data_IF_703689327598
#
_entry.id   IF_703689327598
#
_cell.length_a   1.000
_cell.length_b   1.000
_cell.length_c   1.000
_cell.angle_alpha   90.00
_cell.angle_beta   90.00
_cell.angle_gamma   90.00
#
_symmetry.space_group_name_H-M   'P 1'
#
loop_
_entity.id
_entity.type
_entity.pdbx_description
1 polymer ?
#
# COMPACT_ATOMS: atom_id res chain seq x y z
N UNK A 1 7.64 -17.08 6.80
CA UNK A 1 8.59 -18.30 5.21
C UNK A 1 9.03 -16.84 4.08
N UNK A 2 8.70 -15.79 3.90
CA UNK A 2 9.35 -14.96 2.77
C UNK A 2 10.55 -14.86 2.84
N UNK A 3 11.17 -14.55 3.85
CA UNK A 3 12.63 -14.08 4.04
C UNK A 3 13.24 -15.10 3.40
N UNK A 4 12.98 -16.31 3.45
CA UNK A 4 14.27 -17.87 3.12
C UNK A 4 13.84 -18.03 1.77
N UNK A 5 12.79 -17.33 0.86
CA UNK A 5 12.97 -17.03 -0.53
C UNK A 5 13.94 -16.02 -0.79
N UNK A 6 13.89 -14.59 0.13
CA UNK A 6 14.81 -13.60 -0.65
C UNK A 6 16.66 -14.35 -0.38
N UNK A 7 16.43 -15.19 0.76
CA UNK A 7 18.28 -15.71 0.64
C UNK A 7 18.22 -16.95 -0.57
N UNK A 8 17.35 -17.36 -0.94
CA UNK A 8 17.64 -17.66 -2.20
C UNK A 8 17.39 -17.37 -3.78
N UNK A 9 17.30 -16.01 -4.01
CA UNK A 9 17.59 -15.01 -5.01
C UNK A 9 18.26 -13.59 -4.42
N UNK A 10 19.61 -14.24 -4.45
CA UNK A 10 20.99 -13.52 -4.49
C UNK A 10 21.26 -12.08 -5.46
N UNK A 11 20.45 -12.39 -6.46
CA UNK A 11 20.25 -11.47 -7.37
C UNK A 11 18.82 -10.31 -7.41
N UNK A 12 18.21 -10.71 -6.13
CA UNK A 12 17.31 -10.12 -5.90
C UNK A 12 16.11 -9.33 -7.27
N UNK A 13 16.32 -10.18 -8.31
CA UNK A 13 15.74 -9.95 -9.69
C UNK A 13 14.31 -10.22 -9.79
N UNK A 14 13.56 -9.21 -9.27
CA UNK A 14 11.85 -9.21 -9.46
C UNK A 14 11.14 -8.50 -8.54
N UNK A 15 10.03 -9.23 -7.88
CA UNK A 15 8.94 -8.24 -7.19
C UNK A 15 9.00 -9.61 -5.94
N UNK A 16 9.36 -8.96 -4.37
CA UNK A 16 8.31 -9.81 -3.21
C UNK A 16 7.54 -9.36 -2.80
N UNK A 17 6.58 -9.54 -2.70
CA UNK A 17 5.11 -9.39 -1.78
C UNK A 17 5.17 -9.74 -0.79
N UNK A 18 4.54 -8.85 0.67
CA UNK A 18 3.94 -9.30 1.92
C UNK A 18 3.29 -8.73 2.34
N UNK A 19 2.06 -9.90 2.45
CA UNK A 19 1.02 -9.94 3.34
C UNK A 19 1.43 -9.44 4.90
N UNK A 20 0.76 -8.07 5.29
CA UNK A 20 0.83 -8.12 6.42
C UNK A 20 1.97 -8.13 7.45
N UNK A 21 3.30 -7.73 6.59
CA UNK A 21 4.10 -7.62 7.35
C UNK A 21 4.51 -6.95 8.94
N UNK A 22 3.52 -6.63 9.38
CA UNK A 22 3.61 -5.73 10.59
C UNK A 22 3.10 -6.81 11.80
N UNK A 23 2.19 -7.87 11.48
CA UNK A 23 1.68 -8.85 11.78
C UNK A 23 2.52 -9.46 12.65
N UNK A 24 2.14 -9.52 14.13
CA UNK A 24 3.32 -10.01 15.19
C UNK A 24 4.17 -9.29 15.59
N UNK A 25 4.73 -8.27 15.03
CA UNK A 25 5.86 -6.98 15.40
C UNK A 25 5.05 -5.98 16.24
N UNK A 26 6.04 -5.79 17.40
CA UNK A 26 5.55 -5.05 18.39
C UNK A 26 5.71 -3.44 17.62
N UNK A 27 4.21 -2.52 18.25
CA UNK A 27 3.92 -1.45 17.40
C UNK A 27 5.30 -0.16 17.45
N UNK A 28 6.10 -0.36 18.44
CA UNK A 28 7.21 0.41 18.54
C UNK A 28 8.72 0.39 17.45
N UNK A 29 8.74 -1.07 17.13
CA UNK A 29 9.22 -1.76 15.77
C UNK A 29 9.08 -1.51 14.75
N UNK A 30 7.54 -1.06 14.52
CA UNK A 30 7.14 -0.56 12.65
C UNK A 30 8.02 0.18 11.81
N UNK A 31 8.15 1.12 12.42
CA UNK A 31 9.37 1.73 11.83
C UNK A 31 10.40 1.35 11.36
N UNK A 32 10.84 0.32 12.18
CA UNK A 32 12.24 -0.27 11.43
C UNK A 32 11.99 -1.33 10.61
N UNK A 33 10.74 -1.85 10.75
CA UNK A 33 10.00 -2.74 9.39
C UNK A 33 10.12 -2.11 8.77
N UNK A 34 9.58 -0.93 8.58
CA UNK A 34 9.27 -0.05 7.11
C UNK A 34 10.71 0.35 6.44
N UNK A 35 11.61 0.67 7.49
CA UNK A 35 13.00 1.20 6.71
C UNK A 35 13.73 -0.42 6.06
N UNK A 36 13.88 -1.27 6.61
CA UNK A 36 14.06 -2.54 6.60
C UNK A 36 13.43 -3.05 5.00
N UNK A 37 12.32 -2.93 5.12
CA UNK A 37 12.02 -3.30 3.83
C UNK A 37 12.23 -2.51 2.59
N UNK A 38 11.91 -1.08 2.92
CA UNK A 38 12.82 0.31 1.70
C UNK A 38 14.25 -0.16 1.75
N UNK A 39 15.00 -0.36 2.76
CA UNK A 39 16.34 -1.03 1.88
C UNK A 39 16.38 -1.96 1.45
N UNK A 40 15.92 -3.03 1.68
CA UNK A 40 16.00 -4.42 1.05
C UNK A 40 15.78 -4.39 -0.29
N UNK A 41 14.45 -3.14 -0.95
CA UNK A 41 13.92 -2.82 -1.87
C UNK A 41 14.90 -1.38 -3.04
N UNK A 42 16.13 -1.05 -1.70
CA UNK A 42 17.18 -0.30 -2.91
C UNK A 42 17.99 -0.56 -3.84
N UNK A 43 18.18 -0.19 -4.92
CA UNK A 43 19.19 -0.53 -5.64
C UNK A 43 19.73 0.40 -6.59
N UNK A 44 21.11 -0.37 -6.55
CA UNK A 44 22.40 0.41 -6.66
C UNK A 44 22.40 0.47 -8.25
N UNK A 45 22.23 1.59 -8.79
CA UNK A 45 22.10 1.85 -10.49
C UNK A 45 23.09 1.16 -11.03
N UNK A 46 24.57 0.60 -10.57
CA UNK A 46 25.72 0.69 -11.50
C UNK A 46 25.88 -0.34 -12.21
N UNK A 47 24.87 -1.47 -12.19
CA UNK A 47 24.84 -2.39 -12.98
C UNK A 47 24.20 -3.20 -14.33
N UNK A 48 22.90 -1.90 -14.26
CA UNK A 48 21.92 -2.12 -15.17
C UNK A 48 21.26 -2.85 -15.37
N UNK A 49 21.01 -4.12 -13.60
CA UNK A 49 19.53 -5.00 -13.51
C UNK A 49 18.25 -4.11 -13.52
N UNK A 50 17.40 -5.19 -13.72
CA UNK A 50 16.39 -4.57 -13.22
C UNK A 50 16.34 -4.12 -11.70
N UNK A 51 15.17 -3.57 -11.52
CA UNK A 51 15.34 -3.03 -9.92
C UNK A 51 14.46 -4.33 -8.98
N UNK A 52 14.65 -4.39 -7.24
CA UNK A 52 13.91 -5.56 -6.42
C UNK A 52 12.61 -4.88 -6.29
N UNK A 53 11.91 -5.23 -6.67
CA UNK A 53 10.53 -4.57 -5.80
C UNK A 53 9.97 -5.26 -4.57
N UNK A 54 9.42 -4.25 -3.60
CA UNK A 54 8.93 -4.77 -2.47
C UNK A 54 7.26 -4.16 -2.21
N UNK A 55 6.66 -5.33 -2.14
CA UNK A 55 4.93 -4.97 -2.51
C UNK A 55 4.97 -5.32 -1.13
N UNK A 56 3.58 -4.86 -0.65
CA UNK A 56 2.89 -4.94 0.96
C UNK A 56 1.49 -4.38 1.09
N UNK A 57 0.58 -5.26 1.13
CA UNK A 57 -0.59 -4.99 2.01
C UNK A 57 -0.13 -4.27 3.20
N UNK A 58 -1.38 -3.31 3.25
CA UNK A 58 -1.57 -3.35 5.22
C UNK A 58 -2.68 -3.02 5.27
N UNK A 59 -3.42 -3.00 6.42
CA UNK A 59 -4.13 -2.49 7.28
C UNK A 59 -3.88 -1.22 8.07
N UNK A 60 -2.97 -1.38 8.73
CA UNK A 60 -1.98 -0.62 10.32
C UNK A 60 -2.17 0.79 9.43
N UNK A 61 -2.36 1.59 10.36
CA UNK A 61 -2.33 3.17 10.46
C UNK A 61 -0.60 3.64 10.44
N UNK A 62 -0.39 2.49 11.74
CA UNK A 62 1.31 2.86 11.77
C UNK A 62 2.06 2.57 10.78
N UNK A 63 1.96 1.64 9.68
CA UNK A 63 3.04 1.31 8.52
C UNK A 63 2.59 2.66 7.49
N UNK A 64 0.91 2.96 7.54
CA UNK A 64 0.98 3.87 6.63
C UNK A 64 1.50 5.25 6.74
N UNK A 65 1.62 5.62 8.40
CA UNK A 65 2.30 6.87 8.95
C UNK A 65 3.92 6.77 8.57
N UNK A 66 4.77 5.41 8.63
CA UNK A 66 6.35 5.33 8.11
C UNK A 66 6.59 5.63 6.41
N UNK A 67 5.24 5.57 5.55
CA UNK A 67 5.45 5.53 3.95
C UNK A 67 5.40 6.80 3.57
N UNK A 68 5.99 7.01 2.86
CA UNK A 68 6.00 8.35 1.49
C UNK A 68 4.34 8.15 0.78
N UNK A 69 4.59 9.26 0.34
CA UNK A 69 3.11 9.54 -0.47
C UNK A 69 2.71 8.77 -1.58
N UNK A 70 4.00 8.70 -2.45
CA UNK A 70 4.57 8.20 -4.09
C UNK A 70 4.81 6.28 -3.31
N UNK A 71 4.79 6.17 -2.26
CA UNK A 71 4.63 4.75 -1.69
C UNK A 71 3.53 4.13 -1.89
N UNK A 72 1.83 4.65 -1.76
CA UNK A 72 0.78 4.55 -1.66
C UNK A 72 0.26 4.09 -2.42
N UNK A 73 -0.26 3.11 -2.49
CA UNK A 73 -1.67 2.69 -3.34
C UNK A 73 -2.87 2.47 -2.21
N UNK A 74 -3.90 3.13 -2.29
CA UNK A 74 -4.98 2.50 -1.69
C UNK A 74 -5.83 2.29 -2.73
N UNK A 75 -6.88 0.61 -2.28
CA UNK A 75 -7.60 -0.31 -2.79
C UNK A 75 -8.83 0.09 -1.65
N UNK A 76 -9.97 0.54 -2.19
CA UNK A 76 -11.19 0.61 -1.77
C UNK A 76 -12.20 0.46 -1.73
N UNK A 77 -13.37 -0.31 -1.50
CA UNK A 77 -14.29 -0.53 -2.47
C UNK A 77 -15.73 0.52 -2.15
N UNK A 78 -16.53 0.56 -3.80
CA UNK A 78 -17.08 1.44 -3.92
C UNK A 78 -18.32 1.01 -4.78
N UNK A 79 -19.78 1.56 -3.90
CA UNK A 79 -21.18 0.96 -5.20
C UNK A 79 -20.71 1.72 -6.16
N UNK A 80 -21.49 0.86 -6.76
CA UNK A 80 -21.93 1.71 -8.42
C UNK A 80 -23.22 1.30 -8.28
N UNK A 81 -24.07 1.93 -8.61
CA UNK A 81 -25.63 2.35 -9.18
C UNK A 81 -25.88 2.25 -10.40
N UNK A 82 -26.59 1.24 -11.07
CA UNK A 82 -27.14 1.41 -12.57
C UNK A 82 -27.86 2.50 -12.59
N UNK A 83 -27.67 3.56 -13.18
CA UNK A 83 -28.92 4.35 -13.47
C UNK A 83 -30.68 3.86 -13.94
N UNK A 84 -30.15 2.77 -14.78
CA UNK A 84 -31.31 2.57 -15.56
C UNK A 84 -31.99 1.08 -15.20
N UNK A 85 -31.21 -0.08 -14.53
CA UNK A 85 -31.76 -1.44 -13.77
C UNK A 85 -31.79 -1.04 -12.27
N UNK A 86 -31.53 0.23 -11.63
CA UNK A 86 -30.99 0.43 -10.36
C UNK A 86 -30.76 -0.84 -9.58
N UNK A 87 -29.86 -1.71 -10.59
CA UNK A 87 -28.86 -2.53 -9.79
C UNK A 87 -27.70 -1.95 -8.73
N UNK A 88 -27.30 -2.36 -8.07
CA UNK A 88 -26.21 -2.40 -7.23
C UNK A 88 -24.81 -2.94 -7.20
N UNK A 89 -23.80 -2.63 -7.43
CA UNK A 89 -22.72 -3.56 -7.43
C UNK A 89 -21.29 -2.73 -7.02
N UNK A 90 -21.22 -3.76 -6.70
CA UNK A 90 -19.58 -3.44 -5.68
C UNK A 90 -18.24 -3.57 -6.60
N UNK A 91 -17.49 -2.84 -6.78
CA UNK A 91 -16.20 -2.59 -7.44
C UNK A 91 -14.80 -2.03 -6.73
N UNK A 92 -13.88 -2.31 -6.61
CA UNK A 92 -12.40 -2.01 -6.20
C UNK A 92 -11.88 -0.39 -6.98
N UNK A 93 -11.75 -0.22 -5.95
CA UNK A 93 -11.23 1.14 -6.87
C UNK A 93 -9.62 1.45 -6.23
N UNK A 94 -8.63 1.32 -7.20
CA UNK A 94 -7.50 1.31 -6.84
C UNK A 94 -6.79 3.02 -7.05
N UNK A 95 -6.42 3.80 -6.31
CA UNK A 95 -5.83 5.21 -6.08
C UNK A 95 -4.39 5.28 -5.62
N UNK A 96 -3.61 6.16 -6.24
CA UNK A 96 -2.26 6.69 -6.48
C UNK A 96 -2.39 8.26 -6.69
N UNK A 97 -0.87 8.73 -6.19
CA UNK A 97 -1.01 10.14 -5.93
C UNK A 97 -1.18 10.75 -4.85
N UNK A 98 -0.71 10.49 -3.52
CA UNK A 98 -1.61 11.44 -2.08
C UNK A 98 -0.78 13.13 -2.66
N UNK A 99 -1.83 13.60 -2.64
CA UNK A 99 -1.49 15.03 -2.55
C UNK A 99 -1.89 15.93 -1.67
N UNK A 100 -1.15 17.08 -1.09
CA UNK A 100 -1.49 17.56 0.36
C UNK A 100 -2.78 18.70 0.23
N UNK A 101 -3.10 19.19 -1.58
CA UNK A 101 -4.48 19.96 -1.82
C UNK A 101 -5.14 19.20 -2.91
N UNK A 102 -5.28 18.34 -2.22
CA UNK A 102 -7.03 17.44 -3.13
C UNK A 102 -7.31 18.80 -4.01
N UNK A 103 -7.82 18.96 -5.41
CA UNK A 103 -8.88 19.51 -6.01
C UNK A 103 -10.67 18.81 -5.76
N UNK A 104 -11.05 19.39 -4.61
CA UNK A 104 -12.31 18.34 -4.16
C UNK A 104 -13.21 18.31 -5.54
N UNK A 105 -13.14 18.37 -6.53
CA UNK A 105 -14.19 18.55 -7.69
C UNK A 105 -14.08 16.63 -7.92
N UNK A 106 -12.78 15.81 -7.67
CA UNK A 106 -12.49 14.89 -8.36
C UNK A 106 -12.23 13.49 -7.57
N UNK A 107 -13.35 13.11 -6.64
CA UNK A 107 -13.06 12.14 -5.80
C UNK A 107 -12.32 10.31 -6.04
N UNK A 108 -12.76 10.74 -7.56
CA UNK A 108 -12.82 9.53 -8.11
C UNK A 108 -11.05 8.95 -8.56
N UNK A 109 -10.37 10.11 -8.29
CA UNK A 109 -8.74 10.17 -9.04
C UNK A 109 -7.63 11.12 -7.87
N UNK A 110 -8.43 12.06 -7.07
CA UNK A 110 -7.48 12.48 -5.74
C UNK A 110 -7.80 11.17 -4.75
N UNK A 111 -6.71 11.36 -3.64
CA UNK A 111 -6.34 10.63 -2.54
C UNK A 111 -5.48 11.88 -1.38
N UNK A 112 -5.80 12.16 -0.44
CA UNK A 112 -5.43 12.58 0.49
C UNK A 112 -4.83 11.85 1.71
N UNK A 113 -3.96 12.38 2.72
CA UNK A 113 -3.80 11.68 4.09
C UNK A 113 -5.20 11.50 5.07
N UNK A 114 -5.81 12.76 4.86
CA UNK A 114 -7.13 12.22 5.88
C UNK A 114 -7.77 11.40 5.52
N UNK A 115 -8.26 11.10 3.81
CA UNK A 115 -8.78 10.44 3.43
C UNK A 115 -8.59 8.66 3.34
N UNK A 116 -7.13 8.35 3.43
CA UNK A 116 -7.00 7.17 3.59
C UNK A 116 -7.11 6.90 5.13
N UNK A 117 -6.39 7.79 6.44
CA UNK A 117 -6.93 7.27 7.49
C UNK A 117 -8.62 6.96 7.62
N UNK A 118 -9.38 8.11 7.07
CA UNK A 118 -10.74 7.51 7.36
C UNK A 118 -11.32 6.04 6.58
N UNK A 119 -10.69 5.71 5.11
CA UNK A 119 -10.29 4.56 4.95
C UNK A 119 -10.18 3.27 6.09
N UNK A 120 -8.92 3.38 6.09
CA UNK A 120 -8.86 2.36 7.68
C UNK A 120 -9.22 2.31 8.77
N UNK A 121 -9.88 3.38 9.32
CA UNK A 121 -10.85 3.69 9.85
C UNK A 121 -11.98 2.65 10.05
N UNK A 122 -12.81 2.78 8.85
CA UNK A 122 -14.05 2.06 8.81
C UNK A 122 -13.32 0.29 7.78
N UNK A 123 -12.14 0.38 7.62
CA UNK A 123 -11.65 -1.47 7.80
C UNK A 123 -11.67 -1.72 8.87
N UNK A 124 -11.13 -1.04 10.05
CA UNK A 124 -11.78 -1.68 10.73
C UNK A 124 -12.85 -2.29 11.57
N UNK A 125 -14.38 -1.08 11.76
CA UNK A 125 -14.86 -1.19 12.33
C UNK A 125 -16.00 -2.49 11.13
N UNK A 126 -15.64 -3.20 10.46
CA UNK A 126 -16.30 -4.08 9.52
C UNK A 126 -15.02 -5.46 9.58
N UNK A 127 -14.32 -5.56 10.33
CA UNK A 127 -13.33 -6.83 10.25
C UNK A 127 -13.99 -7.31 11.54
#
# INVERSE_FOLDING_TARGET
MALLTVLNDPKRRGVLCFEEPENGVHEGRIPALVRFLRHAAAFDSEGGEAPFQVITNTHSPQVVEELKDTEIVVADSVMHIDPTSNERSSRTRMRTGVTAVGDMFNPERHLTRAEIERILRHAHDNA
#
